data_IF_073765893417
#
_entry.id   IF_073765893417
#
_cell.length_a   1.000
_cell.length_b   1.000
_cell.length_c   1.000
_cell.angle_alpha   90.00
_cell.angle_beta   90.00
_cell.angle_gamma   90.00
#
_symmetry.space_group_name_H-M   'P 1'
#
loop_
_entity.id
_entity.type
_entity.pdbx_description
1 polymer ?
#
# COMPACT_ATOMS: atom_id res chain seq x y z
N UNK A 1 27.12 -20.30 0.03
CA UNK A 1 27.65 -19.47 -1.23
C UNK A 1 26.22 -20.28 -1.99
N UNK A 2 25.22 -19.26 -2.54
CA UNK A 2 23.83 -19.67 -3.55
C UNK A 2 24.18 -19.92 -4.68
N UNK A 3 24.04 -20.57 -5.41
CA UNK A 3 24.35 -21.23 -7.02
C UNK A 3 23.79 -20.69 -7.80
N UNK A 4 24.16 -20.24 -8.99
CA UNK A 4 23.47 -19.69 -10.01
C UNK A 4 22.31 -21.56 -11.07
N UNK A 5 21.85 -21.27 -11.32
CA UNK A 5 20.87 -21.89 -12.23
C UNK A 5 21.76 -23.33 -13.08
N UNK A 6 22.88 -22.18 -13.92
CA UNK A 6 24.21 -23.40 -14.51
C UNK A 6 24.65 -23.94 -13.45
N UNK A 7 25.39 -23.59 -12.69
CA UNK A 7 26.04 -24.30 -11.78
C UNK A 7 25.44 -25.42 -10.73
N UNK A 8 23.73 -25.49 -10.39
CA UNK A 8 22.91 -26.57 -10.52
C UNK A 8 22.99 -27.65 -11.39
N UNK A 9 22.74 -27.09 -13.05
CA UNK A 9 22.47 -28.07 -14.25
C UNK A 9 23.81 -28.60 -13.96
N UNK A 10 24.84 -27.74 -13.93
CA UNK A 10 26.60 -28.56 -14.10
C UNK A 10 26.47 -29.61 -12.66
N UNK A 11 26.10 -29.37 -11.78
CA UNK A 11 26.28 -29.94 -10.03
C UNK A 11 25.02 -31.00 -10.62
N UNK A 12 24.13 -31.04 -11.23
CA UNK A 12 23.33 -32.54 -11.41
C UNK A 12 23.57 -33.31 -12.56
N UNK A 13 24.43 -32.68 -13.74
CA UNK A 13 24.92 -33.83 -14.66
C UNK A 13 26.24 -34.26 -14.59
N UNK A 14 27.14 -33.56 -13.33
CA UNK A 14 28.21 -34.30 -12.59
C UNK A 14 28.11 -35.55 -11.13
N UNK A 15 26.75 -35.04 -11.04
CA UNK A 15 26.67 -35.92 -9.63
C UNK A 15 25.59 -37.07 -10.18
N UNK A 16 24.55 -36.75 -10.95
CA UNK A 16 23.51 -37.64 -12.08
C UNK A 16 23.60 -37.97 -13.11
N UNK A 17 24.62 -38.74 -13.50
CA UNK A 17 24.57 -38.73 -14.77
C UNK A 17 23.78 -39.63 -15.17
N UNK A 18 23.65 -39.80 -16.71
CA UNK A 18 22.47 -40.57 -17.30
C UNK A 18 22.49 -41.76 -16.56
N UNK A 19 21.87 -42.78 -16.27
CA UNK A 19 21.53 -43.60 -15.12
C UNK A 19 21.40 -44.92 -16.52
N UNK A 20 22.51 -44.99 -17.04
CA UNK A 20 22.40 -46.50 -17.55
C UNK A 20 23.17 -47.62 -16.71
N UNK A 21 23.22 -47.18 -15.56
CA UNK A 21 24.56 -48.57 -14.75
C UNK A 21 23.20 -48.20 -13.50
N UNK A 22 22.82 -48.03 -12.57
CA UNK A 22 21.71 -47.77 -11.84
C UNK A 22 22.43 -47.10 -10.57
N UNK A 23 23.75 -46.35 -10.97
CA UNK A 23 25.03 -46.03 -10.03
C UNK A 23 23.83 -44.46 -9.07
N UNK A 24 22.82 -43.81 -9.00
CA UNK A 24 22.96 -42.88 -8.55
C UNK A 24 22.77 -43.25 -6.54
N UNK A 25 24.33 -42.82 -6.27
CA UNK A 25 24.46 -43.06 -5.11
C UNK A 25 23.60 -41.75 -3.86
N UNK A 26 23.40 -42.35 -2.87
CA UNK A 26 22.40 -41.41 -1.84
C UNK A 26 23.00 -40.42 -1.31
N UNK A 27 24.27 -40.71 -1.23
CA UNK A 27 24.93 -38.74 -1.39
C UNK A 27 25.20 -38.45 -2.18
N UNK A 28 25.31 -38.25 -3.82
CA UNK A 28 25.37 -38.06 -4.49
C UNK A 28 23.94 -36.96 -4.71
N UNK A 29 22.68 -37.56 -4.89
CA UNK A 29 21.12 -37.27 -4.17
C UNK A 29 21.61 -36.34 -3.26
N UNK A 30 21.62 -36.09 -2.16
CA UNK A 30 21.65 -35.53 -0.96
C UNK A 30 22.43 -34.01 -1.10
N UNK A 31 23.65 -34.41 -1.95
CA UNK A 31 24.45 -33.24 -2.53
C UNK A 31 23.66 -31.92 -3.15
N UNK A 32 23.35 -32.90 -4.07
CA UNK A 32 22.47 -32.21 -5.36
C UNK A 32 21.02 -31.54 -4.74
N UNK A 33 20.27 -32.37 -3.71
CA UNK A 33 19.53 -31.66 -3.10
C UNK A 33 19.42 -30.33 -1.93
N UNK A 34 20.81 -30.81 -1.23
CA UNK A 34 21.14 -29.11 -0.76
C UNK A 34 21.74 -28.34 -1.13
N UNK A 35 22.11 -28.42 -2.67
CA UNK A 35 22.70 -27.68 -3.10
C UNK A 35 21.71 -26.59 -3.78
N UNK A 36 20.36 -27.45 -4.28
CA UNK A 36 19.08 -27.15 -4.96
C UNK A 36 18.65 -26.27 -3.56
N UNK A 37 18.30 -27.23 -2.49
CA UNK A 37 17.56 -25.91 -1.39
C UNK A 37 18.26 -24.51 -0.93
N UNK A 38 19.92 -24.54 -0.85
CA UNK A 38 20.69 -23.27 -0.78
C UNK A 38 20.23 -22.37 -2.21
N UNK A 39 20.03 -22.78 -3.08
CA UNK A 39 19.84 -21.91 -4.21
C UNK A 39 18.67 -20.76 -4.30
N UNK A 40 19.27 -19.14 -4.74
CA UNK A 40 18.32 -18.50 -4.75
C UNK A 40 17.25 -19.01 -6.03
N UNK A 41 16.76 -19.43 -6.33
CA UNK A 41 15.93 -19.86 -7.07
C UNK A 41 14.87 -20.81 -6.44
N UNK A 42 14.86 -21.56 -5.51
CA UNK A 42 14.20 -21.84 -4.17
C UNK A 42 13.79 -20.86 -3.26
N UNK A 43 14.66 -20.15 -3.44
CA UNK A 43 15.18 -19.25 -1.68
C UNK A 43 13.89 -17.89 -2.34
N UNK A 44 12.66 -17.95 -2.56
CA UNK A 44 12.42 -16.94 -3.14
C UNK A 44 12.04 -15.65 -1.92
N UNK A 45 13.23 -14.80 -2.06
CA UNK A 45 13.23 -14.47 -0.72
C UNK A 45 11.61 -13.76 -0.54
N UNK A 46 11.27 -14.03 0.91
CA UNK A 46 10.23 -13.34 1.43
C UNK A 46 10.44 -11.38 1.37
N UNK A 47 9.37 -11.36 0.61
CA UNK A 47 9.18 -10.19 1.05
C UNK A 47 8.55 -9.56 2.56
N UNK A 48 9.51 -8.98 3.12
CA UNK A 48 9.18 -8.32 4.39
C UNK A 48 8.74 -7.40 4.39
N UNK A 49 7.50 -7.34 4.97
CA UNK A 49 6.76 -5.51 5.26
C UNK A 49 6.96 -5.04 6.59
N UNK A 50 7.89 -4.14 6.29
CA UNK A 50 7.72 -3.13 8.05
C UNK A 50 7.07 -2.40 8.04
N UNK A 51 6.64 -1.82 8.50
CA UNK A 51 5.13 -0.21 8.91
C UNK A 51 6.79 0.53 8.95
N UNK A 52 6.24 2.18 8.57
CA UNK A 52 7.50 3.00 8.71
C UNK A 52 6.81 4.15 9.22
N UNK A 53 5.21 3.82 8.86
CA UNK A 53 4.33 5.35 8.56
C UNK A 53 2.97 4.87 9.17
N UNK A 54 2.40 5.13 10.03
CA UNK A 54 0.58 5.09 10.13
C UNK A 54 0.14 6.11 10.72
N UNK A 55 -0.76 6.65 10.02
CA UNK A 55 -1.18 8.10 10.13
C UNK A 55 -2.89 7.82 9.93
N UNK A 56 -3.33 8.71 10.90
CA UNK A 56 -4.79 8.45 10.82
C UNK A 56 -5.64 10.30 10.95
N UNK A 57 -6.66 10.20 10.53
CA UNK A 57 -7.34 11.32 10.80
C UNK A 57 -8.93 11.17 11.46
N UNK A 58 -9.48 11.94 12.45
CA UNK A 58 -10.85 11.38 12.74
C UNK A 58 -11.67 12.85 12.15
N UNK A 59 -11.00 13.80 11.53
CA UNK A 59 -11.78 15.54 10.78
C UNK A 59 -12.80 14.24 9.79
N UNK A 60 -13.96 15.64 9.77
CA UNK A 60 -14.52 15.23 8.72
C UNK A 60 -13.94 15.78 8.02
N UNK A 61 -13.85 15.41 6.32
CA UNK A 61 -12.99 16.50 5.03
C UNK A 61 -13.75 16.13 3.72
N UNK A 62 -14.67 17.39 3.53
CA UNK A 62 -14.96 17.70 2.03
C UNK A 62 -14.71 18.54 1.31
N UNK A 63 -14.46 18.38 0.14
CA UNK A 63 -14.41 18.98 -0.72
C UNK A 63 -14.99 20.51 -0.90
N UNK A 64 -14.98 21.81 -0.58
CA UNK A 64 -15.49 22.94 -0.71
C UNK A 64 -16.04 23.18 -1.49
N UNK A 65 -16.24 22.38 -2.83
CA UNK A 65 -17.39 22.67 -3.86
C UNK A 65 -17.07 21.53 -5.03
N UNK A 66 -18.32 21.11 -5.34
CA UNK A 66 -17.59 20.23 -6.89
C UNK A 66 -16.59 20.61 -7.52
N UNK A 67 -16.41 19.34 -8.36
CA UNK A 67 -15.12 19.60 -8.86
C UNK A 67 -13.91 20.43 -8.49
N UNK A 68 -13.95 20.59 -7.65
CA UNK A 68 -12.90 21.13 -6.45
C UNK A 68 -11.83 19.52 -5.58
N UNK A 69 -10.64 19.48 -6.30
CA UNK A 69 -10.03 18.75 -5.77
C UNK A 69 -9.62 18.93 -3.78
N UNK A 70 -9.49 18.07 -3.08
CA UNK A 70 -8.89 18.32 -1.60
C UNK A 70 -8.07 17.56 -1.15
N UNK A 71 -6.90 18.13 -1.04
CA UNK A 71 -5.82 16.80 -0.48
C UNK A 71 -6.20 16.62 1.14
N UNK A 72 -6.21 15.08 1.54
CA UNK A 72 -6.98 14.79 2.06
C UNK A 72 -5.13 14.93 3.88
N UNK A 73 -5.97 14.88 5.06
CA UNK A 73 -4.89 15.19 5.76
C UNK A 73 -5.03 13.76 6.40
N UNK A 74 -4.41 13.61 7.62
CA UNK A 74 -3.93 12.00 8.28
C UNK A 74 -3.66 12.49 9.31
N UNK A 75 -4.23 13.43 10.67
CA UNK A 75 -3.95 14.09 11.24
C UNK A 75 -2.41 14.56 11.56
N UNK A 76 -1.98 14.63 12.92
CA UNK A 76 -0.97 15.33 13.10
C UNK A 76 0.20 15.05 12.31
N UNK A 77 1.41 16.17 11.98
CA UNK A 77 3.09 15.62 11.44
C UNK A 77 3.35 14.52 12.54
N UNK A 78 4.22 13.65 11.33
CA UNK A 78 4.41 12.35 11.92
C UNK A 78 5.94 11.98 11.42
N UNK A 79 6.66 11.78 11.67
CA UNK A 79 8.55 11.74 11.28
C UNK A 79 9.25 12.55 11.57
N UNK A 80 10.46 12.19 10.80
CA UNK A 80 11.68 13.50 11.00
C UNK A 80 12.10 13.28 9.40
N UNK A 81 13.36 14.23 9.01
CA UNK A 81 14.05 14.09 8.21
C UNK A 81 14.98 12.47 8.61
N UNK A 82 14.97 12.26 9.84
CA UNK A 82 15.96 10.86 9.74
C UNK A 82 15.42 9.38 9.31
N UNK A 83 14.14 9.72 9.68
CA UNK A 83 12.87 8.46 9.08
C UNK A 83 12.43 8.26 7.96
N UNK A 84 12.53 6.85 7.28
CA UNK A 84 12.43 6.32 6.00
C UNK A 84 11.60 7.40 5.49
N UNK A 85 10.43 7.49 6.13
CA UNK A 85 9.24 8.01 5.55
C UNK A 85 8.70 9.60 6.63
N UNK A 86 8.21 10.27 6.03
CA UNK A 86 7.64 11.57 7.15
C UNK A 86 6.28 11.81 6.79
N UNK A 87 5.22 12.41 7.22
CA UNK A 87 3.85 13.15 6.75
C UNK A 87 3.61 14.35 7.55
N UNK A 88 3.76 15.33 6.54
CA UNK A 88 3.11 16.89 7.38
C UNK A 88 1.82 16.81 7.44
N UNK A 89 1.52 17.90 8.65
CA UNK A 89 -0.16 18.32 8.39
C UNK A 89 -0.68 18.61 7.43
N UNK A 90 -0.65 18.82 6.59
CA UNK A 90 -1.32 19.08 5.50
C UNK A 90 -1.67 17.58 4.32
N UNK A 91 -1.14 16.42 5.13
CA UNK A 91 -1.22 15.28 4.64
C UNK A 91 -0.69 14.63 3.11
N UNK A 92 0.80 15.81 3.23
CA UNK A 92 1.75 15.38 2.55
C UNK A 92 3.08 14.63 2.63
N UNK A 93 3.21 13.43 2.44
CA UNK A 93 3.98 12.96 2.76
C UNK A 93 5.17 12.93 2.16
N UNK A 94 6.77 13.09 2.69
CA UNK A 94 7.79 12.47 1.97
C UNK A 94 8.57 11.38 2.20
N UNK A 95 9.24 11.11 1.16
CA UNK A 95 10.21 9.73 1.18
C UNK A 95 11.51 9.97 1.64
N UNK A 96 12.12 9.52 2.54
CA UNK A 96 13.16 10.52 2.98
C UNK A 96 14.57 9.53 2.11
N UNK A 97 13.99 8.36 2.02
CA UNK A 97 14.90 7.01 1.53
C UNK A 97 14.13 6.54 0.66
N UNK A 98 15.16 6.05 -0.70
CA UNK A 98 14.52 5.70 -1.55
C UNK A 98 14.06 3.94 -1.08
N UNK A 99 13.45 3.02 -2.01
CA UNK A 99 12.98 1.71 -1.74
C UNK A 99 11.61 1.89 -2.46
N UNK A 100 11.37 0.28 -2.32
CA UNK A 100 10.02 -0.26 -2.71
C UNK A 100 9.20 0.09 -1.23
N UNK A 101 7.92 0.46 -1.70
CA UNK A 101 7.29 0.76 -0.36
C UNK A 101 5.52 0.49 -0.89
N UNK A 102 4.99 -0.41 0.40
CA UNK A 102 3.60 -0.75 0.13
C UNK A 102 2.80 0.26 1.10
N UNK A 103 1.86 0.90 0.11
CA UNK A 103 0.69 2.06 0.92
C UNK A 103 -0.73 1.46 0.44
N UNK A 104 -1.39 1.09 1.91
CA UNK A 104 -2.05 1.08 2.46
C UNK A 104 -3.38 2.17 2.87
N UNK A 105 -4.55 2.72 1.73
CA UNK A 105 -5.25 3.97 2.02
C UNK A 105 -6.38 3.02 2.33
N UNK A 106 -7.26 3.89 3.40
CA UNK A 106 -8.52 3.31 3.94
C UNK A 106 -9.62 4.74 4.43
N UNK A 107 -10.34 5.00 3.47
CA UNK A 107 -11.04 6.18 3.42
C UNK A 107 -12.63 5.68 3.90
N UNK A 108 -13.38 6.32 4.85
CA UNK A 108 -14.73 6.33 4.83
C UNK A 108 -15.65 7.29 4.27
N UNK A 109 -15.61 6.83 3.12
CA UNK A 109 -16.73 7.80 2.49
C UNK A 109 -17.97 7.72 2.59
N UNK A 110 -18.30 9.01 2.82
CA UNK A 110 -20.18 9.58 3.55
C UNK A 110 -20.79 10.55 2.82
N UNK A 111 -21.67 11.24 3.20
CA UNK A 111 -22.45 12.39 2.59
C UNK A 111 -23.44 12.57 3.87
N UNK A 112 -23.34 14.08 4.07
CA UNK A 112 -24.40 14.33 4.87
C UNK A 112 -25.66 15.29 4.63
N UNK A 113 -25.97 15.29 3.21
CA UNK A 113 -27.34 15.86 2.73
C UNK A 113 -27.80 15.00 2.54
N UNK A 114 -29.49 14.81 2.90
CA UNK A 114 -30.63 14.06 3.19
C UNK A 114 -31.18 13.49 1.48
N UNK A 115 -31.09 14.06 0.49
CA UNK A 115 -31.44 14.42 -1.11
C UNK A 115 -30.54 13.66 -1.78
N UNK A 116 -30.89 13.04 -2.81
CA UNK A 116 -29.99 12.90 -4.12
C UNK A 116 -28.71 11.91 -3.90
N UNK A 117 -27.85 12.07 -5.07
CA UNK A 117 -26.58 11.58 -5.07
C UNK A 117 -25.06 12.39 -5.20
N UNK A 118 -23.84 11.65 -4.44
CA UNK A 118 -23.03 12.08 -4.75
C UNK A 118 -22.04 10.79 -5.37
N UNK A 119 -21.34 11.46 -6.07
CA UNK A 119 -19.89 10.75 -6.92
C UNK A 119 -18.49 11.32 -6.33
N UNK A 120 -18.09 10.61 -5.47
CA UNK A 120 -16.81 10.80 -4.88
C UNK A 120 -15.51 10.20 -5.12
N UNK A 121 -14.92 10.72 -6.21
CA UNK A 121 -13.72 10.55 -6.68
C UNK A 121 -12.38 10.60 -6.08
N UNK A 122 -11.71 9.42 -6.14
CA UNK A 122 -10.16 9.87 -4.99
C UNK A 122 -9.47 8.85 -6.08
N UNK A 123 -8.09 10.33 -5.67
CA UNK A 123 -6.70 9.66 -6.83
C UNK A 123 -5.80 9.79 -5.64
N UNK A 124 -4.45 9.03 -5.97
CA UNK A 124 -3.18 9.11 -5.71
C UNK A 124 -2.47 9.76 -6.76
N UNK A 125 -1.34 10.62 -5.94
CA UNK A 125 -0.43 11.95 -6.89
C UNK A 125 1.15 10.87 -6.21
N UNK A 126 1.94 10.99 -7.04
CA UNK A 126 3.60 10.77 -6.49
C UNK A 126 4.12 11.58 -7.52
N UNK A 127 4.97 12.85 -6.24
CA UNK A 127 5.67 13.37 -7.47
C UNK A 127 4.53 14.55 -7.54
N UNK A 128 3.31 14.88 -7.15
CA UNK A 128 2.56 15.60 -7.64
C UNK A 128 1.94 14.92 -9.19
N UNK A 129 2.22 13.76 -9.58
CA UNK A 129 1.54 13.82 -10.94
C UNK A 129 0.42 12.09 -10.31
N UNK A 130 -0.58 12.39 -11.14
CA UNK A 130 -1.25 11.60 -10.86
C UNK A 130 -0.99 9.77 -10.72
N UNK A 131 -0.91 8.76 -10.16
CA UNK A 131 -0.55 7.88 -9.95
C UNK A 131 -1.67 6.60 -10.03
N UNK A 132 -1.69 5.94 -11.24
CA UNK A 132 -2.84 5.02 -11.82
C UNK A 132 -4.66 5.45 -11.79
N UNK A 133 -5.66 4.73 -11.80
CA UNK A 133 -6.65 5.42 -12.21
C UNK A 133 -7.08 6.10 -11.00
N UNK A 134 -8.38 7.08 -11.10
CA UNK A 134 -8.90 7.68 -9.75
C UNK A 134 -9.74 6.41 -9.70
N UNK A 135 -10.38 6.13 -8.06
CA UNK A 135 -11.59 5.70 -7.84
C UNK A 135 -13.02 6.24 -8.16
N UNK A 136 -13.99 5.59 -8.46
CA UNK A 136 -15.21 6.77 -8.10
C UNK A 136 -15.93 5.79 -7.11
N UNK A 137 -16.81 6.38 -6.49
CA UNK A 137 -17.86 5.61 -5.62
C UNK A 137 -18.80 6.56 -5.25
N UNK A 138 -20.13 6.27 -5.53
CA UNK A 138 -21.25 6.43 -5.56
C UNK A 138 -22.15 6.42 -4.44
N UNK A 139 -22.21 7.70 -3.96
CA UNK A 139 -22.97 7.92 -2.59
C UNK A 139 -24.44 8.14 -2.66
N UNK A 140 -25.33 6.89 -2.16
CA UNK A 140 -26.75 7.00 -2.93
C UNK A 140 -27.66 7.71 -1.19
N UNK A 141 -27.38 7.36 -0.24
CA UNK A 141 -27.96 7.61 1.00
C UNK A 141 -26.82 8.23 1.78
N UNK A 142 -27.54 9.56 2.96
CA UNK A 142 -26.68 10.21 3.99
C UNK A 142 -26.28 9.08 5.31
N UNK A 143 -27.02 8.49 5.37
CA UNK A 143 -26.87 7.48 6.70
C UNK A 143 -25.96 6.25 6.68
N UNK A 144 -25.03 6.32 4.95
CA UNK A 144 -24.30 5.54 4.74
C UNK A 144 -22.55 5.37 4.81
N UNK A 145 -21.66 4.89 5.54
CA UNK A 145 -20.81 4.79 5.37
C UNK A 145 -19.93 3.73 4.08
N UNK A 146 -19.11 4.07 3.07
CA UNK A 146 -18.88 3.53 2.37
C UNK A 146 -17.02 3.26 2.70
N UNK A 147 -16.54 2.20 2.95
CA UNK A 147 -15.32 1.81 3.20
C UNK A 147 -14.29 2.17 1.60
N UNK A 148 -13.85 3.15 1.18
CA UNK A 148 -12.76 2.98 -0.28
C UNK A 148 -11.37 2.34 0.69
N UNK A 149 -10.96 1.30 0.21
CA UNK A 149 -9.55 0.54 0.40
C UNK A 149 -8.64 0.72 -0.91
N UNK A 150 -7.52 0.83 -0.76
CA UNK A 150 -6.89 0.81 -1.88
C UNK A 150 -4.83 0.52 -1.43
N UNK A 151 -4.46 -0.31 -2.19
CA UNK A 151 -3.32 -0.79 -1.93
C UNK A 151 -2.62 -0.66 -3.02
N UNK A 152 -1.09 0.33 -2.99
CA UNK A 152 -0.41 -0.11 -4.03
C UNK A 152 1.16 0.05 -3.64
N UNK A 153 1.72 -0.37 -4.73
CA UNK A 153 3.11 -0.56 -4.37
C UNK A 153 3.81 0.32 -5.14
N UNK A 154 4.94 1.28 -4.83
CA UNK A 154 5.43 2.55 -5.23
C UNK A 154 7.10 1.87 -5.18
N UNK A 155 8.15 2.90 -5.77
CA UNK A 155 9.07 2.50 -5.76
C UNK A 155 9.78 4.43 -6.26
N UNK A 156 9.59 5.22 -5.21
CA UNK A 156 10.03 6.65 -5.05
C UNK A 156 11.10 6.83 -4.82
N UNK A 157 11.87 7.87 -5.12
CA UNK A 157 13.50 8.53 -4.76
C UNK A 157 13.37 9.04 -3.91
N UNK A 158 14.45 9.29 -3.16
CA UNK A 158 14.53 9.95 -2.18
C UNK A 158 14.07 11.79 -2.81
N UNK A 159 13.26 12.08 -1.51
CA UNK A 159 12.48 14.12 -1.58
C UNK A 159 11.50 13.50 -2.57
N UNK A 160 11.23 11.85 -3.00
CA UNK A 160 9.69 12.20 -3.77
C UNK A 160 8.37 12.21 -2.71
N UNK A 161 7.68 12.81 -3.07
CA UNK A 161 6.30 13.04 -2.56
C UNK A 161 5.18 12.07 -2.63
N UNK A 162 4.09 11.86 -1.65
CA UNK A 162 2.90 11.09 -2.24
C UNK A 162 2.14 11.93 -0.94
N UNK A 163 0.43 11.75 -2.17
CA UNK A 163 -0.14 12.65 -1.64
C UNK A 163 -1.75 11.73 -2.20
N UNK A 164 -2.80 12.02 -0.92
CA UNK A 164 -4.40 11.74 -1.67
C UNK A 164 -5.08 12.13 -1.60
N UNK A 165 -5.98 12.47 -2.78
CA UNK A 165 -6.69 13.80 -3.37
C UNK A 165 -8.44 12.79 -2.95
N UNK A 166 -9.25 13.39 -3.17
CA UNK A 166 -10.58 13.64 -3.27
C UNK A 166 -11.08 14.47 -4.04
N UNK A 167 -12.59 14.08 -4.55
CA UNK A 167 -12.82 15.41 -5.31
C UNK A 167 -14.54 15.08 -5.35
N UNK A 168 -15.18 16.15 -4.90
CA UNK A 168 -16.97 15.86 -5.76
C UNK A 168 -17.38 15.99 -7.03
N UNK A 169 -17.89 15.18 -8.05
CA UNK A 169 -18.52 15.32 -9.28
C UNK A 169 -19.20 16.16 -9.53
N UNK A 170 -19.26 17.14 -10.27
CA UNK A 170 -20.42 18.36 -10.46
C UNK A 170 -21.69 17.65 -10.64
N UNK A 171 -21.86 15.92 -11.17
CA UNK A 171 -23.25 15.24 -11.64
C UNK A 171 -23.76 14.76 -9.96
N UNK A 172 -22.99 15.12 -9.08
CA UNK A 172 -23.37 14.90 -7.47
C UNK A 172 -23.08 15.94 -6.57
N UNK A 173 -24.04 16.60 -6.48
CA UNK A 173 -24.16 17.93 -5.60
C UNK A 173 -23.77 17.60 -3.99
N UNK A 174 -24.48 16.60 -3.48
CA UNK A 174 -24.42 16.64 -2.36
C UNK A 174 -23.43 15.80 -0.83
N UNK A 175 -22.74 16.78 -0.89
CA UNK A 175 -21.78 16.70 0.43
C UNK A 175 -20.41 15.72 0.44
N UNK A 176 -20.70 15.17 -0.51
CA UNK A 176 -19.68 13.85 -0.28
C UNK A 176 -18.55 13.86 0.23
N UNK A 177 -17.92 13.27 0.79
CA UNK A 177 -16.67 13.02 1.69
C UNK A 177 -15.91 11.94 2.48
N UNK A 178 -15.09 12.20 3.10
CA UNK A 178 -14.94 11.78 4.07
C UNK A 178 -15.45 11.64 5.42
N UNK A 179 -15.73 10.62 6.50
CA UNK A 179 -16.47 11.04 8.02
C UNK A 179 -15.73 10.26 9.16
N UNK A 180 -15.52 10.63 9.72
CA UNK A 180 -15.21 9.59 10.78
C UNK A 180 -16.78 8.60 11.69
N UNK A 181 -16.87 7.64 12.04
CA UNK A 181 -17.56 7.26 12.16
C UNK A 181 -17.47 6.61 14.11
N UNK A 182 -18.46 7.47 14.90
CA UNK A 182 -18.12 7.35 16.55
C UNK A 182 -18.48 6.15 16.42
N UNK A 183 -18.51 5.22 17.66
CA UNK A 183 -18.40 3.82 18.35
C UNK A 183 -19.88 4.04 19.23
N UNK A 184 -21.09 3.50 19.29
CA UNK A 184 -21.91 4.02 20.55
C UNK A 184 -21.58 3.31 21.96
N UNK A 185 -20.69 2.47 21.80
CA UNK A 185 -19.97 2.07 22.89
C UNK A 185 -18.57 2.45 22.90
N UNK A 186 -18.15 3.59 23.73
CA UNK A 186 -17.19 4.39 24.11
C UNK A 186 -15.60 4.07 24.35
N UNK A 187 -15.75 2.43 24.92
CA UNK A 187 -13.85 1.33 24.79
C UNK A 187 -13.71 1.47 23.15
N UNK A 188 -14.59 1.55 21.80
CA UNK A 188 -14.43 1.05 20.78
C UNK A 188 -13.46 2.01 20.15
N UNK A 189 -13.97 3.61 20.60
CA UNK A 189 -13.23 4.94 20.24
C UNK A 189 -14.07 5.35 18.85
N UNK A 190 -13.29 5.97 18.15
CA UNK A 190 -14.22 6.55 16.65
C UNK A 190 -13.06 6.22 15.58
N UNK A 191 -13.86 5.70 14.84
CA UNK A 191 -13.33 4.93 13.33
C UNK A 191 -12.50 5.98 12.16
N UNK A 192 -11.75 6.18 11.89
CA UNK A 192 -11.11 7.08 11.57
C UNK A 192 -11.68 7.64 10.29
N UNK A 193 -11.83 8.55 9.52
CA UNK A 193 -12.27 8.73 8.45
C UNK A 193 -11.08 8.71 7.22
N UNK A 194 -10.03 8.99 7.39
CA UNK A 194 -8.91 8.53 6.61
C UNK A 194 -7.70 8.09 7.41
N UNK A 195 -6.97 6.80 6.97
CA UNK A 195 -5.80 6.05 7.32
C UNK A 195 -5.28 5.74 6.92
N UNK A 196 -3.57 5.93 6.50
CA UNK A 196 -2.37 5.61 5.82
C UNK A 196 -1.66 4.94 6.52
N UNK A 197 -1.25 3.31 5.69
CA UNK A 197 -0.32 2.87 6.29
C UNK A 197 1.00 2.89 5.18
N UNK A 198 2.11 2.76 5.47
CA UNK A 198 3.13 2.81 4.87
C UNK A 198 4.06 1.88 5.16
N UNK A 199 4.60 0.86 4.72
CA UNK A 199 5.37 -0.44 4.88
C UNK A 199 6.25 -0.39 4.05
N UNK A 200 7.40 -0.32 4.61
CA UNK A 200 9.15 -0.73 3.73
C UNK A 200 9.42 -2.01 2.87
N UNK A 201 9.15 -2.33 1.92
CA UNK A 201 9.30 -3.57 1.90
C UNK A 201 11.03 -4.05 1.80
N UNK A 202 10.95 -5.07 2.44
CA UNK A 202 12.41 -5.71 2.15
C UNK A 202 12.21 -6.88 1.88
N UNK A 203 14.08 -7.49 1.36
CA UNK A 203 13.84 -8.88 1.41
C UNK A 203 14.43 -9.29 2.41
N UNK A 204 13.52 -10.57 2.63
CA UNK A 204 13.47 -11.08 4.25
C UNK A 204 14.95 -11.74 4.14
#
# INVERSE_FOLDING_TARGET
MAKTKTEIFTLIGTNLPDNTTGLITPAALREVMTQMADSPIYATPGVKEVEVLRAASTAVQAPSAVDMALQLTFGAAQGSASDPVMINAAGLVTFNTAGNYAVRIKLQAGRTGASGTSILLSRILVNVLQYGSPAATKLVSADVTIPIESRVVINPAAGQTFAVQIMRDGAGSNFGGVYPQAATVTAWGTAPSALLVISRLEAA
#
